data_IF_721591569961
#
_entry.id   IF_721591569961
#
_cell.length_a   1.000
_cell.length_b   1.000
_cell.length_c   1.000
_cell.angle_alpha   90.00
_cell.angle_beta   90.00
_cell.angle_gamma   90.00
#
_symmetry.space_group_name_H-M   'P 1'
#
loop_
_entity.id
_entity.type
_entity.pdbx_description
1 polymer ?
#
# COMPACT_ATOMS: atom_id res chain seq x y z
N UNK A 1 -62.69 -43.95 8.57
CA UNK A 1 -62.00 -45.27 7.57
C UNK A 1 -60.85 -44.26 7.02
N UNK A 2 -59.85 -45.43 6.90
CA UNK A 2 -58.38 -45.22 6.91
C UNK A 2 -57.82 -44.16 5.42
N UNK A 3 -57.17 -43.46 5.60
CA UNK A 3 -56.44 -42.07 4.40
C UNK A 3 -55.60 -43.20 3.71
N UNK A 4 -55.40 -43.10 2.72
CA UNK A 4 -54.49 -43.00 1.41
C UNK A 4 -54.81 -42.32 -0.06
N UNK A 5 -54.04 -40.81 -0.19
CA UNK A 5 -54.16 -40.51 -1.53
C UNK A 5 -53.10 -40.47 -1.95
N UNK A 6 -52.66 -41.40 -2.88
CA UNK A 6 -51.06 -41.00 -3.67
C UNK A 6 -51.43 -40.65 -4.51
N UNK A 7 -50.28 -39.31 -4.49
CA UNK A 7 -49.58 -38.79 -5.69
C UNK A 7 -48.93 -38.61 -5.97
N UNK A 8 -47.95 -39.03 -7.03
CA UNK A 8 -46.65 -39.16 -7.44
C UNK A 8 -45.57 -38.03 -7.25
N UNK A 9 -44.15 -38.22 -6.82
CA UNK A 9 -43.40 -37.16 -7.12
C UNK A 9 -43.06 -36.10 -8.45
N UNK A 10 -42.92 -34.75 -7.78
CA UNK A 10 -41.69 -33.94 -8.98
C UNK A 10 -40.59 -34.09 -8.09
N UNK A 11 -39.34 -34.46 -9.04
CA UNK A 11 -38.20 -33.50 -8.29
C UNK A 11 -38.03 -32.72 -9.04
N UNK A 12 -37.47 -31.44 -8.28
CA UNK A 12 -37.17 -30.27 -8.66
C UNK A 12 -35.91 -30.48 -8.54
N UNK A 13 -34.95 -30.21 -8.89
CA UNK A 13 -33.89 -30.36 -9.07
C UNK A 13 -33.29 -28.73 -8.83
N UNK A 14 -32.97 -28.08 -7.74
CA UNK A 14 -32.58 -27.22 -7.30
C UNK A 14 -31.33 -26.83 -7.45
N UNK A 15 -30.58 -26.93 -8.32
CA UNK A 15 -29.44 -26.32 -8.56
C UNK A 15 -29.00 -25.11 -7.34
N UNK A 16 -28.49 -25.79 -6.38
CA UNK A 16 -27.87 -25.41 -5.64
C UNK A 16 -26.55 -24.15 -6.15
N UNK A 17 -26.65 -23.46 -6.58
CA UNK A 17 -25.28 -22.23 -6.64
C UNK A 17 -25.16 -21.98 -5.52
N UNK A 18 -24.08 -22.61 -5.17
CA UNK A 18 -23.21 -22.26 -3.60
C UNK A 18 -23.18 -20.78 -4.00
N UNK A 19 -23.89 -19.81 -3.09
CA UNK A 19 -23.74 -18.60 -2.61
C UNK A 19 -22.16 -18.66 -2.19
N UNK A 20 -21.25 -18.58 -2.96
CA UNK A 20 -19.89 -18.50 -2.05
C UNK A 20 -20.45 -17.11 -0.96
N UNK A 21 -20.50 -17.44 -0.31
CA UNK A 21 -20.48 -16.45 1.21
C UNK A 21 -19.30 -15.82 0.80
N UNK A 22 -19.27 -14.61 0.53
CA UNK A 22 -18.28 -13.63 0.49
C UNK A 22 -18.72 -12.93 2.05
N UNK A 23 -18.16 -13.53 2.98
CA UNK A 23 -18.03 -13.26 4.73
C UNK A 23 -17.16 -11.64 4.27
N UNK A 24 -17.55 -10.90 4.59
CA UNK A 24 -16.63 -9.54 3.90
C UNK A 24 -16.03 -9.41 5.32
N UNK A 25 -14.63 -9.13 4.92
CA UNK A 25 -13.41 -8.90 5.78
C UNK A 25 -13.41 -7.08 6.08
N UNK A 26 -14.83 -6.67 5.70
CA UNK A 26 -14.31 -5.12 5.72
C UNK A 26 -14.90 -4.37 7.03
N UNK A 27 -15.31 -4.49 8.38
CA UNK A 27 -15.21 -4.40 9.22
C UNK A 27 -13.92 -4.15 9.96
N UNK A 28 -13.08 -4.72 9.73
CA UNK A 28 -11.58 -4.36 10.41
C UNK A 28 -11.31 -3.21 9.40
N UNK A 29 -10.91 -3.94 7.96
CA UNK A 29 -10.17 -2.72 6.85
C UNK A 29 -11.49 -1.63 6.92
N UNK A 30 -12.22 -0.94 7.17
CA UNK A 30 -12.66 0.25 7.34
C UNK A 30 -12.89 0.72 9.13
N UNK A 31 -12.10 0.06 9.41
CA UNK A 31 -12.06 0.66 10.89
C UNK A 31 -10.44 1.32 10.55
N UNK A 32 -10.08 0.80 10.50
CA UNK A 32 -8.24 1.03 9.94
C UNK A 32 -8.14 2.30 8.90
N UNK A 33 -9.00 2.08 7.95
CA UNK A 33 -8.89 2.87 7.12
C UNK A 33 -9.65 4.33 8.20
N UNK A 34 -10.27 4.39 8.34
CA UNK A 34 -10.70 6.01 9.15
C UNK A 34 -9.67 6.40 10.30
N UNK A 35 -8.74 5.54 10.41
CA UNK A 35 -7.53 5.85 11.78
C UNK A 35 -6.83 6.29 10.58
N UNK A 36 -6.73 6.28 9.40
CA UNK A 36 -5.14 6.98 8.51
C UNK A 36 -5.48 8.34 8.54
N UNK A 37 -4.39 8.86 9.52
CA UNK A 37 -4.57 10.52 9.25
C UNK A 37 -2.85 10.73 9.20
N UNK A 38 -2.77 12.31 8.71
CA UNK A 38 -1.62 12.98 9.38
C UNK A 38 -0.64 13.26 10.22
N UNK A 39 -1.77 12.66 11.52
CA UNK A 39 -1.34 12.78 12.68
C UNK A 39 -0.41 11.46 12.89
N UNK A 40 -1.04 10.49 12.56
CA UNK A 40 -0.37 8.92 12.79
C UNK A 40 0.88 8.67 11.67
N UNK A 41 1.20 9.23 10.60
CA UNK A 41 2.02 9.20 9.92
C UNK A 41 1.10 8.07 8.51
N UNK A 42 -0.20 7.76 8.65
CA UNK A 42 -0.97 7.19 7.80
C UNK A 42 -1.12 5.83 8.39
N UNK A 43 -1.07 5.49 9.58
CA UNK A 43 0.04 4.09 10.04
C UNK A 43 0.86 3.75 9.99
N UNK A 44 2.16 4.48 10.04
CA UNK A 44 2.81 4.29 9.98
C UNK A 44 4.12 5.68 10.80
N UNK A 45 3.73 5.61 12.07
CA UNK A 45 4.42 6.46 13.05
C UNK A 45 6.26 7.25 13.23
N UNK A 46 6.71 5.21 13.02
CA UNK A 46 8.01 5.08 13.00
C UNK A 46 8.68 5.13 11.57
N UNK A 47 9.35 5.99 11.11
CA UNK A 47 9.98 6.00 10.12
C UNK A 47 10.91 4.88 9.55
N UNK A 48 10.83 4.05 8.11
CA UNK A 48 11.38 2.73 7.65
C UNK A 48 13.13 2.88 8.70
N UNK A 49 13.93 3.49 8.58
CA UNK A 49 15.15 3.44 9.51
C UNK A 49 15.55 3.23 10.55
N UNK A 50 14.04 3.59 11.30
CA UNK A 50 14.14 3.13 12.70
C UNK A 50 13.33 2.02 12.79
N UNK A 51 14.24 1.13 14.32
CA UNK A 51 13.85 -0.14 14.94
C UNK A 51 12.26 -0.02 14.70
N UNK A 52 11.84 -1.70 15.09
CA UNK A 52 10.02 -1.44 15.25
C UNK A 52 8.86 -0.87 14.18
N UNK A 53 9.84 -0.23 12.87
CA UNK A 53 8.68 0.37 12.28
C UNK A 53 7.68 -0.62 11.60
N UNK A 54 6.69 -0.22 10.60
CA UNK A 54 5.86 -0.81 9.80
C UNK A 54 5.48 -0.41 9.35
N UNK A 55 5.04 -0.64 7.76
CA UNK A 55 4.05 0.40 6.58
C UNK A 55 3.09 0.62 7.14
N UNK A 56 2.34 1.43 6.80
CA UNK A 56 1.46 1.93 7.28
C UNK A 56 -0.23 1.42 6.84
N UNK A 57 0.58 1.41 5.29
CA UNK A 57 -0.58 0.62 4.40
C UNK A 57 0.31 0.27 2.77
N UNK A 58 -1.09 -1.00 2.11
CA UNK A 58 -0.18 -1.21 0.94
C UNK A 58 -0.65 -1.07 -0.59
N UNK A 59 -0.01 -1.13 -1.23
CA UNK A 59 -0.92 -0.53 -2.47
C UNK A 59 -0.16 -1.17 -3.55
N UNK A 60 -0.80 -2.50 -4.34
CA UNK A 60 -1.00 -3.46 -5.23
C UNK A 60 -1.97 -4.64 -4.92
N UNK A 61 -1.87 -5.37 -5.67
CA UNK A 61 -2.76 -6.35 -6.15
C UNK A 61 -2.22 -7.98 -5.08
N UNK A 62 -1.51 -8.07 -3.61
CA UNK A 62 -1.31 -9.42 -3.40
C UNK A 62 -1.33 -8.97 -1.60
N UNK A 63 -1.60 -10.61 -1.20
CA UNK A 63 -1.86 -10.21 0.43
C UNK A 63 -0.41 -10.03 0.44
N UNK A 64 -0.07 -9.40 1.83
CA UNK A 64 1.32 -9.43 2.31
C UNK A 64 0.72 -10.30 3.58
N UNK A 65 1.66 -11.53 3.27
CA UNK A 65 2.11 -12.36 4.85
C UNK A 65 0.92 -12.59 5.66
N UNK A 66 -0.25 -12.41 5.24
CA UNK A 66 -1.63 -13.06 6.40
C UNK A 66 -1.60 -11.82 7.23
N UNK A 67 -1.08 -10.96 6.71
CA UNK A 67 -2.20 -9.27 7.86
C UNK A 67 -3.04 -8.42 6.87
N UNK A 68 -4.14 -8.33 7.17
CA UNK A 68 -5.10 -7.76 6.87
C UNK A 68 -4.26 -5.77 6.67
N UNK A 69 -3.73 -5.39 5.56
CA UNK A 69 -3.45 -4.30 5.57
C UNK A 69 -4.73 -3.33 4.47
N UNK A 70 -5.21 -2.65 4.69
CA UNK A 70 -6.25 -2.21 4.47
C UNK A 70 -5.63 -1.47 2.42
N UNK A 71 -6.46 -2.60 1.89
CA UNK A 71 -6.18 -1.91 0.27
C UNK A 71 -6.95 -0.92 0.54
N UNK A 72 -6.25 0.17 -0.31
CA UNK A 72 -7.20 1.55 -0.83
C UNK A 72 -7.81 1.22 -1.86
N UNK A 73 -9.15 0.07 -2.12
CA UNK A 73 -9.99 0.12 -3.06
C UNK A 73 -11.25 -0.32 -2.69
N UNK A 74 -12.00 -0.56 -3.87
CA UNK A 74 -13.30 -0.85 -3.48
C UNK A 74 -14.40 0.23 -2.87
N UNK A 75 -14.93 -0.21 -1.88
CA UNK A 75 -15.90 0.27 -1.07
C UNK A 75 -15.38 1.06 0.07
N UNK A 76 -13.59 1.19 0.24
CA UNK A 76 -13.24 1.66 0.77
C UNK A 76 -12.89 3.11 0.53
N UNK A 77 -12.51 3.10 -0.85
CA UNK A 77 -12.68 4.91 -1.77
C UNK A 77 -13.66 5.18 -1.89
N UNK A 78 -15.00 4.30 -1.91
CA UNK A 78 -15.96 5.58 -2.34
C UNK A 78 -16.60 5.63 -0.65
N UNK A 79 -16.09 5.35 0.32
CA UNK A 79 -15.96 6.17 1.73
C UNK A 79 -15.19 7.27 1.78
N UNK A 80 -13.58 7.29 1.62
CA UNK A 80 -13.03 8.46 1.79
C UNK A 80 -13.12 9.43 0.87
N UNK A 81 -13.81 9.21 -0.54
CA UNK A 81 -14.09 10.07 -1.47
C UNK A 81 -15.50 10.79 -0.79
N UNK A 82 -16.24 10.57 -0.12
CA UNK A 82 -17.46 11.12 1.20
C UNK A 82 -16.62 12.12 2.26
N UNK A 83 -15.51 11.35 2.69
CA UNK A 83 -14.85 12.32 4.12
C UNK A 83 -13.88 12.72 3.01
N UNK A 84 -13.39 13.85 2.93
CA UNK A 84 -12.23 14.28 2.31
C UNK A 84 -11.20 15.16 3.26
N UNK A 85 -10.94 13.99 3.60
CA UNK A 85 -9.33 13.67 4.96
C UNK A 85 -8.19 14.58 4.12
N UNK A 86 -7.44 13.99 4.69
CA UNK A 86 -5.71 14.42 3.82
C UNK A 86 -5.07 12.94 3.09
N UNK A 87 -5.90 11.92 3.19
CA UNK A 87 -5.69 10.77 2.35
C UNK A 87 -7.01 10.65 1.46
N UNK A 88 -6.26 10.87 0.01
CA UNK A 88 -7.56 10.82 -1.02
C UNK A 88 -7.01 9.08 -1.46
N UNK A 89 -8.04 8.36 -2.51
CA UNK A 89 -8.24 7.21 -3.14
C UNK A 89 -7.58 7.37 -3.97
N UNK A 90 -6.51 6.10 -4.00
CA UNK A 90 -5.74 6.49 -5.11
C UNK A 90 -6.16 5.84 -6.94
N UNK A 91 -5.37 6.88 -7.62
CA UNK A 91 -6.12 6.37 -9.43
C UNK A 91 -6.09 5.00 -8.99
N UNK A 92 -7.12 4.20 -9.61
CA UNK A 92 -7.21 2.77 -10.14
C UNK A 92 -5.64 2.62 -10.99
N UNK A 93 -5.33 1.41 -10.14
CA UNK A 93 -4.46 0.70 -10.65
C UNK A 93 -4.30 -0.29 -11.59
N UNK A 94 -3.78 -0.32 -13.12
CA UNK A 94 -2.80 0.78 -13.58
C UNK A 94 -3.25 2.04 -13.79
N UNK A 95 -2.27 3.36 -13.53
CA UNK A 95 -3.22 4.49 -13.63
C UNK A 95 -3.30 4.34 -15.24
N UNK A 96 -4.29 5.48 -15.82
CA UNK A 96 -4.23 5.79 -17.64
C UNK A 96 -2.84 6.44 -17.83
N UNK A 97 -2.50 5.90 -18.69
CA UNK A 97 -1.25 6.56 -19.35
C UNK A 97 -1.07 8.03 -19.43
N UNK A 98 -0.50 8.54 -19.71
CA UNK A 98 -0.68 10.15 -19.78
C UNK A 98 -1.09 10.79 -20.65
N UNK A 99 -1.30 11.46 -21.15
CA UNK A 99 -1.91 12.28 -22.66
C UNK A 99 -0.24 12.46 -23.13
N UNK A 100 -0.32 12.01 -24.29
CA UNK A 100 1.01 12.27 -25.52
C UNK A 100 1.45 13.43 -25.41
N UNK A 101 2.59 13.79 -25.25
CA UNK A 101 3.23 15.02 -24.75
C UNK A 101 3.03 15.70 -23.13
N UNK A 102 2.55 15.26 -22.31
CA UNK A 102 3.10 15.61 -21.19
C UNK A 102 4.65 15.79 -20.70
N UNK A 103 4.89 16.44 -20.07
CA UNK A 103 5.95 16.29 -19.01
C UNK A 103 5.84 14.68 -18.13
N UNK A 104 6.21 14.89 -17.83
CA UNK A 104 6.79 13.45 -16.58
C UNK A 104 6.16 14.29 -15.00
N UNK A 105 5.64 13.81 -14.53
CA UNK A 105 5.21 14.41 -13.38
C UNK A 105 6.01 14.89 -12.39
N UNK A 106 7.10 13.82 -12.42
CA UNK A 106 8.42 13.27 -11.40
C UNK A 106 9.25 13.19 -11.87
N UNK A 107 10.47 13.89 -11.57
CA UNK A 107 11.96 13.43 -12.31
C UNK A 107 12.36 12.77 -11.35
N UNK A 108 13.55 11.71 -12.11
CA UNK A 108 13.97 11.20 -11.01
C UNK A 108 15.45 11.68 -10.82
N UNK A 109 15.38 12.11 -8.97
CA UNK A 109 16.98 12.82 -8.45
C UNK A 109 18.09 12.02 -8.56
N UNK A 110 18.15 10.57 -7.91
CA UNK A 110 19.00 9.44 -7.79
C UNK A 110 18.52 8.46 -8.47
N UNK A 111 19.39 7.40 -8.61
CA UNK A 111 19.52 5.92 -8.73
C UNK A 111 19.75 4.70 -8.55
N UNK A 112 19.78 3.64 -8.67
CA UNK A 112 20.61 2.33 -8.11
C UNK A 112 21.41 2.95 -6.94
N UNK A 113 21.03 3.31 -5.58
CA UNK A 113 21.72 3.22 -4.59
C UNK A 113 21.57 2.12 -3.77
N UNK A 114 22.47 1.85 -2.75
CA UNK A 114 22.69 0.91 -1.75
C UNK A 114 22.18 1.43 -0.25
N UNK A 115 21.19 2.54 -0.27
CA UNK A 115 20.92 3.49 0.52
C UNK A 115 19.55 4.04 0.59
N UNK A 116 18.69 3.99 1.34
CA UNK A 116 17.39 4.54 1.57
C UNK A 116 17.22 6.35 1.92
N UNK A 117 16.82 6.49 1.06
CA UNK A 117 16.35 8.89 1.82
C UNK A 117 15.95 8.39 3.45
N UNK A 118 16.53 9.16 4.31
CA UNK A 118 16.36 9.79 5.92
C UNK A 118 16.63 11.09 5.68
N UNK A 119 15.08 11.98 6.06
CA UNK A 119 14.78 13.32 5.59
C UNK A 119 13.73 13.44 7.18
N UNK A 120 13.92 14.79 7.52
CA UNK A 120 12.79 15.04 8.64
C UNK A 120 11.65 15.30 8.03
N UNK A 121 11.47 15.58 6.85
CA UNK A 121 10.24 15.67 5.94
C UNK A 121 9.06 14.82 5.78
N UNK A 122 10.18 13.44 6.24
CA UNK A 122 8.89 11.91 6.40
C UNK A 122 7.65 12.24 6.74
N UNK A 123 6.66 11.53 5.90
CA UNK A 123 4.89 11.69 5.89
C UNK A 123 4.67 10.31 6.35
N UNK A 124 5.19 9.24 5.28
CA UNK A 124 4.64 7.78 5.90
C UNK A 124 5.47 6.63 5.08
N UNK A 125 5.22 5.60 4.91
CA UNK A 125 5.73 4.65 4.22
C UNK A 125 4.58 3.56 3.57
N UNK A 126 4.47 2.78 2.85
CA UNK A 126 3.85 1.39 2.32
C UNK A 126 4.83 0.66 1.59
N UNK A 127 4.08 -0.61 1.28
CA UNK A 127 4.99 -1.40 0.35
C UNK A 127 3.96 -1.39 -1.08
N UNK A 128 4.59 -1.46 -2.05
CA UNK A 128 4.53 -1.38 -3.46
C UNK A 128 4.97 -2.50 -4.05
N UNK A 129 3.95 -2.91 -5.49
CA UNK A 129 4.08 -3.49 -6.59
C UNK A 129 5.42 -2.83 -7.35
N UNK A 130 5.11 -1.67 -8.03
CA UNK A 130 5.65 -0.71 -9.00
C UNK A 130 6.14 0.60 -8.63
N UNK A 131 7.35 1.19 -8.76
CA UNK A 131 7.61 2.61 -9.15
C UNK A 131 6.41 3.49 -9.44
N UNK A 132 5.06 3.11 -10.20
CA UNK A 132 4.34 4.20 -10.70
C UNK A 132 3.17 3.82 -9.73
N UNK A 133 3.10 2.35 -9.40
CA UNK A 133 2.37 1.71 -7.68
C UNK A 133 2.99 3.01 -6.46
N UNK A 134 4.44 3.29 -6.13
CA UNK A 134 4.63 4.46 -5.23
C UNK A 134 4.24 6.22 -6.00
N UNK A 135 4.26 5.90 -6.69
CA UNK A 135 3.92 7.70 -7.44
C UNK A 135 2.58 7.84 -7.00
N UNK A 136 1.56 7.14 -7.60
CA UNK A 136 0.04 6.98 -7.28
C UNK A 136 0.15 7.01 -5.59
N UNK A 137 1.01 6.46 -5.03
CA UNK A 137 1.02 6.20 -3.73
C UNK A 137 1.07 8.02 -2.90
N UNK A 138 2.00 8.09 -3.56
CA UNK A 138 2.57 9.97 -3.03
C UNK A 138 0.88 11.23 -3.66
N UNK A 139 0.64 10.76 -4.78
CA UNK A 139 -0.54 11.20 -5.61
C UNK A 139 -1.66 11.29 -4.41
N UNK A 140 -1.72 10.02 -3.68
CA UNK A 140 -2.92 9.97 -2.56
C UNK A 140 -2.94 10.70 -1.38
N UNK A 141 -1.18 11.45 -1.16
CA UNK A 141 -0.99 11.85 0.35
C UNK A 141 -0.83 13.15 0.58
N UNK A 142 -1.55 14.08 0.96
CA UNK A 142 -1.47 15.64 1.04
C UNK A 142 -0.31 15.55 1.56
N UNK A 143 0.60 16.26 0.64
CA UNK A 143 2.06 17.30 0.99
C UNK A 143 2.87 16.29 0.29
N UNK A 144 2.85 15.26 -0.25
CA UNK A 144 3.91 14.18 -1.07
C UNK A 144 4.60 15.11 -2.31
N UNK A 145 5.45 15.56 -1.96
CA UNK A 145 6.19 15.72 -2.94
C UNK A 145 7.81 15.81 -3.55
N UNK A 146 7.96 14.53 -2.73
CA UNK A 146 9.36 13.42 -3.10
C UNK A 146 8.82 12.05 -2.30
N UNK A 147 9.34 11.14 -3.18
CA UNK A 147 9.16 9.87 -2.85
C UNK A 147 10.43 8.53 -3.22
N UNK A 148 11.02 8.05 -2.22
CA UNK A 148 12.43 6.83 -2.80
C UNK A 148 11.26 5.55 -2.45
N UNK A 149 11.85 4.82 -3.65
CA UNK A 149 11.40 3.16 -3.92
C UNK A 149 12.64 2.72 -3.63
N UNK A 150 12.87 1.75 -2.98
CA UNK A 150 13.63 0.49 -2.69
C UNK A 150 13.34 -0.53 -2.11
N UNK A 151 14.53 -1.89 -2.18
CA UNK A 151 14.09 -3.11 -1.82
C UNK A 151 15.34 -3.01 0.06
N UNK A 152 14.05 -3.40 0.67
CA UNK A 152 14.50 -3.91 2.14
C UNK A 152 14.62 -4.75 2.68
N UNK A 153 15.98 -5.81 1.95
CA UNK A 153 16.18 -6.99 1.43
C UNK A 153 16.22 -7.47 2.90
N UNK A 154 15.59 -8.64 3.52
CA UNK A 154 15.46 -9.53 4.51
C UNK A 154 14.73 -8.66 5.66
N UNK A 155 14.18 -7.53 5.39
CA UNK A 155 13.50 -6.64 6.01
C UNK A 155 12.27 -6.86 5.93
N UNK A 156 11.50 -6.07 6.70
CA UNK A 156 9.54 -6.04 6.48
C UNK A 156 9.08 -7.52 6.35
N UNK A 157 9.25 -8.55 7.33
CA UNK A 157 8.97 -9.38 6.93
C UNK A 157 9.55 -10.55 6.17
N UNK A 158 10.75 -10.21 5.54
CA UNK A 158 11.01 -10.89 3.96
C UNK A 158 9.89 -10.63 2.83
N UNK A 159 9.12 -9.24 2.80
CA UNK A 159 8.85 -8.89 1.44
C UNK A 159 9.47 -8.73 0.55
N UNK A 160 9.31 -9.31 -0.41
CA UNK A 160 9.75 -8.94 -2.25
C UNK A 160 9.46 -7.67 -2.44
N UNK A 161 8.58 -7.05 -1.81
CA UNK A 161 7.66 -5.54 -2.65
C UNK A 161 8.96 -4.30 -2.42
N UNK A 162 8.75 -3.32 -2.97
CA UNK A 162 9.00 -2.06 -2.85
C UNK A 162 8.63 -1.67 -1.60
N UNK A 163 9.56 -1.01 -0.88
CA UNK A 163 9.55 0.21 0.27
C UNK A 163 9.39 1.48 -0.59
N UNK A 164 7.98 2.27 -0.73
CA UNK A 164 7.79 3.75 -0.98
C UNK A 164 7.86 4.62 0.35
N UNK A 165 8.66 5.00 0.56
CA UNK A 165 8.86 6.55 1.21
C UNK A 165 8.58 7.07 1.06
N UNK A 166 7.55 8.48 1.49
CA UNK A 166 6.87 9.64 0.92
C UNK A 166 7.60 10.68 1.90
N UNK A 167 7.96 12.03 1.81
CA UNK A 167 8.21 12.83 2.29
C UNK A 167 7.66 14.19 1.50
N UNK A 168 7.58 15.26 2.55
CA UNK A 168 6.98 16.51 2.27
C UNK A 168 7.92 17.62 1.49
N UNK A 169 9.06 17.18 1.25
CA UNK A 169 10.24 18.25 0.87
C UNK A 169 10.22 18.01 -0.17
N UNK A 170 10.60 19.52 -1.23
CA UNK A 170 10.37 19.41 -2.31
C UNK A 170 10.91 18.31 -3.38
N UNK A 171 12.21 18.25 -3.28
CA UNK A 171 13.50 17.50 -4.07
C UNK A 171 14.63 16.85 -2.92
N UNK A 172 14.95 15.58 -2.45
CA UNK A 172 15.91 14.95 -2.05
C UNK A 172 17.18 14.50 -2.99
N UNK A 173 18.45 14.70 -2.93
CA UNK A 173 19.07 14.25 -3.67
C UNK A 173 19.90 13.10 -2.63
N UNK A 174 21.01 12.58 -3.48
CA UNK A 174 20.99 11.56 -3.25
C UNK A 174 22.21 11.48 -1.67
N UNK A 175 22.60 12.50 -1.58
CA UNK A 175 23.17 12.69 -0.18
C UNK A 175 22.31 12.60 0.75
N UNK A 176 20.67 12.69 1.00
CA UNK A 176 20.11 11.85 1.55
C UNK A 176 20.00 10.79 1.59
N UNK A 177 20.43 9.35 1.24
CA UNK A 177 20.23 8.22 0.71
C UNK A 177 21.49 7.80 1.69
N UNK A 178 21.03 7.58 3.21
CA UNK A 178 22.02 7.08 4.48
C UNK A 178 21.51 6.36 5.00
N UNK A 179 20.58 5.38 4.95
CA UNK A 179 20.16 4.13 5.61
C UNK A 179 20.23 3.66 4.80
N UNK A 180 21.56 2.81 5.07
CA UNK A 180 21.98 1.11 4.41
C UNK A 180 21.28 0.33 5.18
N UNK A 181 20.56 0.22 5.71
CA UNK A 181 20.03 -1.02 6.67
C UNK A 181 21.42 -1.30 7.67
N UNK A 182 21.13 -2.63 8.10
CA UNK A 182 21.92 -2.70 9.26
C UNK A 182 21.07 -3.66 10.95
N UNK A 183 19.75 -3.38 10.43
CA UNK A 183 18.98 -3.79 11.72
C UNK A 183 18.67 -5.61 11.64
N UNK A 184 18.74 -5.87 13.30
CA UNK A 184 18.47 -7.53 12.79
C UNK A 184 17.14 -8.12 13.20
N UNK A 185 16.76 -8.74 12.07
CA UNK A 185 15.29 -9.39 12.24
C UNK A 185 15.37 -10.74 12.98
N UNK A 186 14.01 -10.82 13.39
CA UNK A 186 13.37 -11.97 14.12
C UNK A 186 14.16 -13.47 13.64
N UNK A 187 14.63 -13.42 12.49
CA UNK A 187 15.03 -14.83 12.04
C UNK A 187 16.62 -14.69 12.03
N UNK A 188 17.27 -13.45 12.86
CA UNK A 188 18.99 -13.67 12.66
C UNK A 188 19.38 -13.03 11.67
N UNK A 189 19.03 -12.61 10.20
CA UNK A 189 18.75 -11.91 9.16
C UNK A 189 19.11 -10.51 9.54
N UNK A 190 20.31 -9.93 8.92
CA UNK A 190 20.61 -8.11 8.90
C UNK A 190 19.73 -7.79 7.48
N UNK A 191 19.09 -6.60 7.64
CA UNK A 191 18.63 -6.16 6.41
C UNK A 191 19.63 -5.18 5.68
N UNK A 192 19.51 -5.25 4.58
CA UNK A 192 19.92 -4.08 3.68
C UNK A 192 19.32 -3.54 3.02
N UNK A 193 19.67 -2.46 1.80
CA UNK A 193 18.90 -1.83 1.00
C UNK A 193 19.58 -1.94 -0.29
N UNK A 194 18.84 -2.22 -1.51
CA UNK A 194 18.91 -2.21 -2.76
C UNK A 194 17.64 -1.43 -3.54
N UNK A 195 18.73 -1.12 -4.88
CA UNK A 195 18.03 -0.87 -5.51
C UNK A 195 16.79 0.80 -5.52
N UNK A 196 17.65 1.71 -4.73
CA UNK A 196 17.37 3.03 -3.98
C UNK A 196 17.08 3.90 -5.25
N UNK A 197 16.02 4.28 -5.51
CA UNK A 197 15.66 5.50 -6.63
C UNK A 197 14.66 6.44 -5.81
N UNK A 198 15.82 7.85 -6.07
CA UNK A 198 14.21 8.76 -5.54
C UNK A 198 13.77 9.83 -6.83
N UNK A 199 12.58 10.37 -6.75
CA UNK A 199 12.02 10.86 -7.29
C UNK A 199 11.14 12.25 -6.58
N UNK A 200 11.13 13.44 -7.43
CA UNK A 200 10.40 14.72 -7.05
C UNK A 200 9.79 14.63 -8.01
N UNK A 201 8.60 15.63 -7.18
CA UNK A 201 7.39 16.19 -8.14
C UNK A 201 8.09 17.43 -9.06
N UNK A 202 7.66 17.78 -9.84
CA UNK A 202 7.93 19.00 -10.82
C UNK A 202 7.41 20.10 -10.45
#
# INVERSE_FOLDING_TARGET
MRFTALFSALVVAASAASAAQVEIESRDTLSVALTLTVANHYGAPIPPWQPGCKPGWYYGGGLVGGVVVPILDGVLCAVLDLLPLCLHCPPPYPPPPPPPNSPPEYRQSFSNLTCATQDSSYLTYGLVDTVAGCQAMCDSVSGCKFFNTYHDVNGKNGSPQLTCALFSASCLGASSADNCGGQKQPDGTTDYITNSDGFCHN
#
